data_IF_074130543799
#
_entry.id   IF_074130543799
#
_cell.length_a   1.000
_cell.length_b   1.000
_cell.length_c   1.000
_cell.angle_alpha   90.00
_cell.angle_beta   90.00
_cell.angle_gamma   90.00
#
_symmetry.space_group_name_H-M   'P 1'
#
loop_
_entity.id
_entity.type
_entity.pdbx_description
1 polymer ?
#
# COMPACT_ATOMS: atom_id res chain seq x y z
N UNK A 1 19.10 12.38 -12.56
CA UNK A 1 17.85 12.36 -12.05
C UNK A 1 18.24 10.72 -10.87
N UNK A 2 16.42 10.59 -10.42
CA UNK A 2 16.87 9.45 -9.53
C UNK A 2 15.98 8.31 -10.59
N UNK A 3 16.70 7.08 -10.60
CA UNK A 3 16.68 5.92 -11.42
C UNK A 3 15.36 5.13 -10.93
N UNK A 4 14.63 4.16 -11.23
CA UNK A 4 13.90 3.11 -10.95
C UNK A 4 15.10 2.29 -10.13
N UNK A 5 16.09 1.96 -10.60
CA UNK A 5 16.76 1.07 -9.76
C UNK A 5 17.30 1.10 -8.21
N UNK A 6 17.65 2.64 -8.20
CA UNK A 6 17.78 3.76 -6.86
C UNK A 6 16.92 3.37 -6.09
N UNK A 7 15.39 3.41 -6.71
CA UNK A 7 14.02 3.85 -6.24
C UNK A 7 13.80 2.30 -5.24
N UNK A 8 13.98 1.27 -6.05
CA UNK A 8 13.84 0.12 -5.26
C UNK A 8 14.22 -0.03 -3.78
N UNK A 9 15.30 0.62 -3.28
CA UNK A 9 16.13 0.35 -2.50
C UNK A 9 15.11 1.60 -1.01
N UNK A 10 14.31 2.27 -1.06
CA UNK A 10 12.97 3.96 -0.96
C UNK A 10 12.64 2.45 0.14
N UNK A 11 12.37 2.82 1.36
CA UNK A 11 11.70 2.82 2.57
C UNK A 11 12.22 1.52 3.11
N UNK A 12 11.46 0.45 3.13
CA UNK A 12 11.85 -1.11 4.34
C UNK A 12 12.68 -1.51 2.89
N UNK A 13 12.57 -1.31 1.30
CA UNK A 13 13.16 -2.14 0.18
C UNK A 13 12.64 -3.22 -0.19
N UNK A 14 10.97 -3.32 0.64
CA UNK A 14 10.00 -4.28 -0.03
C UNK A 14 8.69 -3.72 -0.39
N UNK A 15 9.01 -2.57 -1.29
CA UNK A 15 7.72 -2.32 -2.85
C UNK A 15 8.10 -3.08 -3.40
N UNK A 16 6.48 -3.41 -4.07
CA UNK A 16 6.34 -4.23 -5.11
C UNK A 16 7.39 -3.65 -6.11
N UNK A 17 7.66 -4.36 -7.23
CA UNK A 17 8.40 -3.89 -8.43
C UNK A 17 6.72 -3.45 -9.29
N UNK A 18 5.66 -3.98 -9.30
CA UNK A 18 4.32 -3.54 -9.58
C UNK A 18 4.01 -2.13 -9.45
N UNK A 19 4.21 -1.82 -7.68
CA UNK A 19 4.00 -0.22 -7.21
C UNK A 19 4.96 0.96 -8.21
N UNK A 20 6.42 0.21 -8.22
CA UNK A 20 7.38 1.36 -8.52
C UNK A 20 7.34 1.17 -9.30
N UNK A 21 6.70 0.51 -10.83
CA UNK A 21 6.71 0.62 -12.13
C UNK A 21 5.51 1.39 -12.28
N UNK A 22 4.48 1.85 -11.28
CA UNK A 22 2.91 2.64 -11.57
C UNK A 22 3.45 4.34 -11.17
N UNK A 23 4.71 4.31 -10.10
CA UNK A 23 4.86 5.35 -10.10
C UNK A 23 6.03 6.34 -11.06
N UNK A 24 6.95 4.90 -11.81
CA UNK A 24 7.61 6.26 -12.69
C UNK A 24 6.29 6.04 -13.99
N UNK A 25 5.71 5.41 -14.38
CA UNK A 25 4.20 5.75 -15.23
C UNK A 25 3.32 6.82 -15.14
N UNK A 26 3.14 6.85 -13.82
CA UNK A 26 2.34 8.11 -13.33
C UNK A 26 3.07 9.82 -13.42
N UNK A 27 4.13 9.61 -12.73
CA UNK A 27 5.02 10.61 -12.29
C UNK A 27 5.77 10.98 -13.80
N UNK A 28 6.07 12.68 -13.20
CA UNK A 28 6.76 13.08 -14.76
C UNK A 28 8.22 12.46 -14.52
N UNK A 29 8.85 12.19 -15.29
CA UNK A 29 10.02 11.50 -15.34
C UNK A 29 10.89 11.99 -16.58
N UNK A 30 11.92 12.06 -16.64
CA UNK A 30 13.14 12.63 -17.60
C UNK A 30 13.99 11.47 -17.88
N UNK A 31 13.83 10.80 -19.07
CA UNK A 31 15.03 9.42 -19.58
C UNK A 31 14.56 8.30 -18.31
N UNK A 32 13.19 8.22 -18.06
CA UNK A 32 13.05 7.33 -17.39
C UNK A 32 13.39 7.31 -15.86
N UNK A 33 13.70 8.80 -15.58
CA UNK A 33 14.65 9.48 -14.56
C UNK A 33 13.43 10.40 -13.41
N UNK A 34 13.15 9.73 -12.44
CA UNK A 34 12.45 10.94 -11.52
C UNK A 34 13.45 12.27 -11.18
N UNK A 35 12.85 12.87 -11.50
CA UNK A 35 13.63 14.75 -10.88
C UNK A 35 13.05 14.85 -9.22
N UNK A 36 13.71 15.57 -8.53
CA UNK A 36 13.86 16.11 -7.44
C UNK A 36 12.16 15.82 -6.39
N UNK A 37 11.62 17.15 -7.49
CA UNK A 37 9.97 17.22 -7.13
C UNK A 37 9.10 16.30 -6.41
N UNK A 38 9.43 15.43 -8.09
CA UNK A 38 8.50 13.51 -7.88
C UNK A 38 9.12 13.12 -7.16
N UNK A 39 10.48 12.85 -6.82
CA UNK A 39 10.60 12.07 -5.22
C UNK A 39 10.12 12.86 -4.21
N UNK A 40 10.42 14.00 -4.05
CA UNK A 40 9.94 14.79 -2.45
C UNK A 40 7.86 14.36 -2.38
N UNK A 41 7.25 14.71 -3.21
CA UNK A 41 5.87 14.25 -3.69
C UNK A 41 6.01 12.56 -3.06
N UNK A 42 6.37 11.63 -3.82
CA UNK A 42 6.39 10.67 -3.21
C UNK A 42 6.73 10.23 -1.81
N UNK A 43 7.84 10.94 -1.43
CA UNK A 43 8.32 10.37 -0.10
C UNK A 43 7.01 11.01 0.96
N UNK A 44 7.03 12.47 0.88
CA UNK A 44 5.93 12.76 1.41
C UNK A 44 4.76 12.43 1.51
N UNK A 45 3.97 11.28 0.47
CA UNK A 45 3.08 10.58 0.86
C UNK A 45 3.01 9.07 0.96
N UNK A 46 4.05 9.09 1.02
CA UNK A 46 4.69 7.80 1.82
C UNK A 46 4.90 7.86 3.20
N UNK A 47 5.12 8.67 3.78
CA UNK A 47 5.35 9.46 5.44
C UNK A 47 3.77 9.40 5.57
N UNK A 48 3.16 9.67 4.87
CA UNK A 48 1.90 10.82 5.65
C UNK A 48 0.45 9.38 5.34
N UNK A 49 0.38 8.53 4.80
CA UNK A 49 -0.70 7.83 4.52
C UNK A 49 -1.69 8.49 4.82
N UNK A 50 -2.25 8.49 5.87
CA UNK A 50 -3.37 8.65 6.72
C UNK A 50 -4.02 10.29 6.29
N UNK A 51 -3.25 10.91 5.50
CA UNK A 51 -4.18 12.05 5.79
C UNK A 51 -4.26 12.17 4.08
N UNK A 52 -5.38 12.95 3.66
CA UNK A 52 -6.53 12.67 2.96
C UNK A 52 -5.57 13.04 1.25
N UNK A 53 -4.44 14.09 1.51
CA UNK A 53 -4.00 14.05 0.30
C UNK A 53 -2.95 13.57 -0.05
N UNK A 54 -2.51 12.54 0.74
CA UNK A 54 -1.31 11.51 0.03
C UNK A 54 -1.89 10.32 -0.13
N UNK A 55 -3.33 10.29 0.74
CA UNK A 55 -4.42 8.85 0.22
C UNK A 55 -4.99 9.34 -1.24
N UNK A 56 -4.80 10.29 -1.81
CA UNK A 56 -5.49 11.08 -2.93
C UNK A 56 -4.31 10.67 -4.01
N UNK A 57 -3.40 11.20 -3.71
CA UNK A 57 -1.81 11.04 -4.95
C UNK A 57 -2.13 8.96 -4.83
N UNK A 58 -1.57 8.55 -3.92
CA UNK A 58 -1.66 7.24 -3.57
C UNK A 58 -2.66 6.43 -4.49
N UNK A 59 -3.80 6.73 -4.57
CA UNK A 59 -5.18 6.38 -4.96
C UNK A 59 -4.74 6.32 -6.64
N UNK A 60 -4.86 7.43 -7.31
CA UNK A 60 -4.03 7.51 -8.89
C UNK A 60 -3.09 7.13 -9.08
N UNK A 61 -2.24 6.65 -8.27
CA UNK A 61 -1.45 5.07 -8.70
C UNK A 61 -1.96 4.12 -9.04
N UNK A 62 -2.77 3.65 -7.40
CA UNK A 62 -3.41 2.15 -7.62
C UNK A 62 -4.99 2.05 -8.59
N UNK A 63 -5.43 3.38 -9.16
CA UNK A 63 -6.58 3.36 -10.06
C UNK A 63 -6.02 2.85 -11.27
N UNK A 64 -5.47 2.02 -11.83
CA UNK A 64 -4.56 1.32 -13.13
C UNK A 64 -5.49 1.95 -14.30
N UNK A 65 -6.55 2.15 -13.78
CA UNK A 65 -7.95 2.11 -15.42
C UNK A 65 -8.40 3.68 -15.04
N UNK A 66 -7.96 4.50 -14.04
CA UNK A 66 -8.90 5.61 -14.18
C UNK A 66 -10.25 5.80 -14.65
N UNK A 67 -10.43 5.06 -13.73
CA UNK A 67 -11.82 4.83 -13.56
C UNK A 67 -12.53 5.57 -12.35
N UNK A 68 -12.03 6.36 -11.22
CA UNK A 68 -11.83 6.64 -9.87
C UNK A 68 -12.22 5.72 -8.80
N UNK A 69 -12.39 4.52 -9.48
CA UNK A 69 -12.40 3.41 -8.20
C UNK A 69 -11.79 2.19 -8.20
N UNK A 70 -11.22 1.30 -7.59
CA UNK A 70 -10.65 0.03 -7.24
C UNK A 70 -11.54 -1.19 -7.22
N UNK A 71 -11.65 -1.77 -8.40
CA UNK A 71 -12.19 -2.64 -8.47
C UNK A 71 -11.23 -4.25 -8.06
N UNK A 72 -11.76 -5.71 -7.48
CA UNK A 72 -11.27 -6.66 -7.78
C UNK A 72 -9.94 -7.38 -8.40
N UNK A 73 -9.96 -6.50 -9.74
CA UNK A 73 -8.58 -6.48 -10.79
C UNK A 73 -8.04 -6.36 -10.61
N UNK A 74 -8.52 -4.22 -9.97
CA UNK A 74 -7.01 -3.60 -9.67
C UNK A 74 -6.39 -3.89 -8.27
N UNK A 75 -6.85 -4.63 -7.12
CA UNK A 75 -6.24 -5.15 -5.93
C UNK A 75 -5.95 -6.14 -6.23
N UNK A 76 -6.39 -7.29 -7.53
CA UNK A 76 -5.31 -8.74 -7.60
C UNK A 76 -4.10 -7.98 -8.84
N UNK A 77 -4.29 -7.06 -9.35
CA UNK A 77 -3.12 -6.36 -10.29
C UNK A 77 -1.94 -5.76 -9.08
N UNK A 78 -2.22 -5.57 -8.12
CA UNK A 78 -1.10 -5.29 -7.10
C UNK A 78 -0.34 -6.02 -6.10
N UNK A 79 -1.72 -6.99 -5.97
CA UNK A 79 -1.60 -8.53 -5.13
C UNK A 79 -0.81 -9.12 -5.81
N UNK A 80 -0.71 -9.28 -6.59
CA UNK A 80 0.24 -10.31 -7.81
C UNK A 80 2.05 -10.21 -7.59
N UNK A 81 1.90 -8.90 -7.23
CA UNK A 81 3.17 -8.11 -6.78
C UNK A 81 4.15 -8.78 -5.93
N UNK A 82 3.23 -8.79 -4.94
CA UNK A 82 3.29 -9.16 -3.07
C UNK A 82 3.34 -10.88 -3.90
N UNK A 83 2.68 -11.56 -3.88
CA UNK A 83 2.45 -13.01 -4.02
C UNK A 83 4.09 -13.43 -5.03
N UNK A 84 4.79 -12.52 -6.01
CA UNK A 84 5.74 -12.95 -6.36
C UNK A 84 7.01 -12.92 -5.26
N UNK A 85 7.19 -11.82 -4.71
CA UNK A 85 7.93 -11.30 -3.48
C UNK A 85 8.14 -12.94 -2.52
N UNK A 86 6.70 -13.12 -2.07
CA UNK A 86 6.89 -14.25 -1.58
C UNK A 86 7.08 -15.54 -1.66
N UNK A 87 6.79 -15.56 -3.11
CA UNK A 87 7.58 -16.99 -3.78
C UNK A 87 9.49 -16.85 -3.79
N UNK A 88 9.57 -15.64 -4.08
CA UNK A 88 10.84 -15.25 -3.94
C UNK A 88 11.65 -15.90 -2.79
N UNK A 89 10.82 -15.64 -1.63
CA UNK A 89 11.20 -15.66 -0.56
C UNK A 89 11.21 -17.36 0.34
N UNK A 90 10.19 -18.09 -0.70
CA UNK A 90 9.92 -19.01 -0.35
C UNK A 90 8.86 -19.56 0.59
N UNK A 91 7.87 -18.31 0.63
CA UNK A 91 6.55 -18.72 1.44
C UNK A 91 5.37 -18.80 0.70
N UNK A 92 4.74 -19.53 1.35
CA UNK A 92 3.17 -20.10 0.82
C UNK A 92 2.36 -18.81 0.27
N UNK A 93 1.98 -18.84 -0.96
CA UNK A 93 1.01 -17.64 -1.47
C UNK A 93 -0.20 -17.82 -0.61
N UNK A 94 -0.45 -16.63 -0.39
CA UNK A 94 -1.90 -16.52 0.14
C UNK A 94 -2.98 -15.93 -1.01
N UNK A 95 -4.14 -16.82 -0.74
CA UNK A 95 -5.29 -16.95 -1.60
C UNK A 95 -5.50 -15.30 -1.77
N UNK A 96 -5.70 -15.18 -3.22
CA UNK A 96 -5.81 -13.25 -3.31
C UNK A 96 -7.58 -13.02 -2.30
N UNK A 97 -8.60 -14.07 -2.82
CA UNK A 97 -10.09 -13.86 -2.95
C UNK A 97 -10.26 -13.56 -1.34
N UNK A 98 -9.72 -14.71 -0.76
CA UNK A 98 -9.63 -14.23 0.97
C UNK A 98 -9.16 -12.72 1.50
N UNK A 99 -8.23 -12.25 0.77
CA UNK A 99 -7.50 -11.19 1.13
C UNK A 99 -8.26 -10.02 0.70
N UNK A 100 -8.67 -10.47 -0.81
CA UNK A 100 -9.84 -9.03 -1.03
C UNK A 100 -11.14 -9.03 -0.70
N UNK A 101 -11.73 -10.23 0.06
CA UNK A 101 -12.89 -10.18 0.70
C UNK A 101 -12.56 -9.83 2.14
N UNK A 102 -11.43 -9.27 2.79
CA UNK A 102 -11.08 -8.74 3.97
C UNK A 102 -10.96 -7.30 4.01
N UNK A 103 -10.42 -6.82 2.59
CA UNK A 103 -10.48 -5.14 2.04
C UNK A 103 -12.05 -4.91 1.67
N UNK A 104 -12.63 -5.54 1.45
CA UNK A 104 -14.42 -5.05 1.01
C UNK A 104 -15.08 -5.07 2.27
N UNK A 105 -14.31 -6.23 3.15
CA UNK A 105 -15.30 -6.07 4.43
C UNK A 105 -14.86 -4.88 5.13
N UNK A 106 -13.52 -4.59 5.34
CA UNK A 106 -12.91 -3.65 6.17
C UNK A 106 -13.05 -2.41 5.39
N UNK A 107 -13.32 -1.72 4.50
CA UNK A 107 -13.44 -0.90 4.14
C UNK A 107 -14.82 -0.33 3.49
N UNK A 108 -16.07 -1.60 3.95
CA UNK A 108 -17.53 -1.33 3.66
C UNK A 108 -17.50 -0.05 2.41
N UNK A 109 -17.54 -0.34 1.09
CA UNK A 109 -17.85 0.51 0.50
C UNK A 109 -19.25 1.00 0.43
N UNK A 110 -19.44 1.82 -0.83
CA UNK A 110 -20.88 2.07 -1.29
C UNK A 110 -21.69 1.24 -2.03
N UNK A 111 -20.73 1.39 -3.07
CA UNK A 111 -21.07 -0.75 -4.03
C UNK A 111 -20.20 -1.08 -3.41
N UNK A 112 -20.85 -2.25 -3.33
CA UNK A 112 -19.97 -3.65 -2.46
C UNK A 112 -18.85 -3.85 -4.12
N UNK A 113 -18.71 -3.30 -5.55
CA UNK A 113 -17.80 -4.51 -5.93
C UNK A 113 -16.75 -2.91 -6.53
N UNK A 114 -16.50 -1.74 -5.58
CA UNK A 114 -16.01 -0.31 -6.08
C UNK A 114 -15.31 0.07 -4.80
N UNK A 115 -14.22 0.39 -4.93
CA UNK A 115 -13.74 1.46 -3.57
C UNK A 115 -13.39 2.51 -4.16
N UNK A 116 -14.04 3.48 -3.78
CA UNK A 116 -13.40 5.22 -3.97
C UNK A 116 -12.11 5.68 -3.10
N UNK A 117 -12.27 6.70 -3.55
CA UNK A 117 -11.13 7.72 -2.73
C UNK A 117 -11.79 7.93 -1.40
N UNK A 118 -13.37 8.38 -1.35
CA UNK A 118 -13.99 8.83 -0.45
C UNK A 118 -14.24 7.19 0.61
N UNK A 119 -14.60 6.14 -0.05
CA UNK A 119 -14.20 5.31 0.57
C UNK A 119 -13.40 4.55 1.50
N UNK A 120 -11.95 4.91 0.95
CA UNK A 120 -10.77 4.76 1.68
C UNK A 120 -10.39 5.89 2.80
N UNK A 121 -11.00 7.05 2.44
CA UNK A 121 -11.09 8.19 3.23
C UNK A 121 -12.18 8.02 4.95
N UNK A 122 -13.14 7.67 4.36
CA UNK A 122 -13.95 7.65 5.63
C UNK A 122 -13.96 6.52 6.44
N UNK A 123 -13.31 5.13 5.59
CA UNK A 123 -13.04 4.37 6.61
C UNK A 123 -12.51 4.39 7.67
N UNK A 124 -11.05 4.98 7.49
CA UNK A 124 -10.31 5.46 8.48
C UNK A 124 -9.35 4.09 8.25
N UNK A 125 -8.90 3.46 7.44
CA UNK A 125 -8.62 2.00 6.97
C UNK A 125 -8.03 2.29 5.45
N UNK A 126 -7.62 3.48 5.31
CA UNK A 126 -6.96 3.48 3.72
C UNK A 126 -5.33 3.76 3.58
N UNK A 127 -5.11 3.66 4.39
CA UNK A 127 -3.58 3.25 4.62
C UNK A 127 -2.94 1.68 4.79
N UNK A 128 -4.12 1.35 5.45
CA UNK A 128 -3.92 -0.37 5.97
C UNK A 128 -4.03 -0.73 4.96
N UNK A 129 -5.08 -0.64 3.74
CA UNK A 129 -5.33 -0.99 2.32
C UNK A 129 -4.47 -0.79 1.49
N UNK A 130 -3.99 0.75 1.53
CA UNK A 130 -2.81 0.95 0.31
C UNK A 130 -1.13 -0.32 1.27
N UNK A 131 -0.85 -0.18 2.44
CA UNK A 131 0.47 -0.95 2.44
C UNK A 131 0.29 -2.62 2.20
N UNK A 132 -0.68 -2.96 2.30
CA UNK A 132 -1.31 -4.24 2.13
C UNK A 132 -1.39 -4.39 0.81
N UNK A 133 -1.26 -3.32 -0.43
CA UNK A 133 -0.80 -3.61 -1.80
C UNK A 133 0.16 -3.47 -2.31
N UNK A 134 0.97 -2.42 -1.59
CA UNK A 134 2.36 -1.87 -1.97
C UNK A 134 3.82 -2.26 -1.79
N UNK A 135 3.61 -2.97 -0.82
CA UNK A 135 4.63 -3.49 0.39
C UNK A 135 5.02 -4.57 0.70
N UNK A 136 5.73 -5.75 0.63
CA UNK A 136 5.34 -7.01 1.38
C UNK A 136 5.30 -6.89 3.00
N UNK A 137 6.29 -5.91 3.55
CA UNK A 137 6.75 -5.62 4.91
C UNK A 137 5.46 -5.70 5.48
N UNK A 138 4.26 -4.23 4.25
CA UNK A 138 3.03 -3.45 4.81
C UNK A 138 2.08 -5.29 4.72
N UNK A 139 2.21 -5.42 4.05
CA UNK A 139 1.40 -6.82 3.85
C UNK A 139 1.61 -8.32 5.11
N UNK A 140 2.45 -8.48 5.50
CA UNK A 140 2.90 -9.07 6.51
C UNK A 140 2.43 -8.93 7.79
N UNK A 141 2.78 -7.20 8.08
CA UNK A 141 2.33 -6.14 9.42
C UNK A 141 0.86 -6.65 9.66
N UNK A 142 -0.02 -6.95 8.55
CA UNK A 142 -1.21 -7.02 8.61
C UNK A 142 -1.65 -8.52 8.75
N UNK A 143 -0.94 -9.22 8.12
CA UNK A 143 -1.37 -10.47 8.32
C UNK A 143 -0.93 -11.28 9.98
N UNK A 144 -0.27 -10.70 10.11
CA UNK A 144 0.44 -11.04 11.88
C UNK A 144 -0.12 -9.90 12.90
N UNK A 145 -1.10 -9.36 12.27
CA UNK A 145 -1.73 -8.33 13.48
C UNK A 145 -2.09 -8.92 14.82
N UNK A 146 -2.94 -10.32 14.22
CA UNK A 146 -3.28 -11.00 15.40
C UNK A 146 -2.60 -11.47 16.69
N UNK A 147 -1.44 -12.02 15.57
CA UNK A 147 -0.31 -12.28 16.98
C UNK A 147 1.04 -11.56 17.38
N UNK A 148 1.11 -10.10 17.30
CA UNK A 148 1.75 -9.07 17.55
C UNK A 148 0.66 -9.21 19.40
N UNK A 149 1.64 -9.39 20.64
CA UNK A 149 1.33 -9.13 21.50
C UNK A 149 0.84 -7.78 21.58
N UNK A 150 -0.19 -7.20 22.48
CA UNK A 150 -0.33 -5.76 22.87
C UNK A 150 1.04 -5.25 23.64
N UNK A 151 1.68 -4.19 23.31
CA UNK A 151 2.61 -3.68 24.68
C UNK A 151 2.15 -3.56 25.58
N UNK A 152 2.93 -4.19 26.72
CA UNK A 152 2.88 -4.18 28.02
C UNK A 152 2.38 -2.88 28.32
N UNK A 153 1.39 -2.72 28.79
CA UNK A 153 1.07 -1.31 29.21
C UNK A 153 2.26 -0.87 30.76
N UNK A 154 3.25 -0.28 30.50
CA UNK A 154 4.27 -0.09 31.49
C UNK A 154 3.07 0.87 32.90
N UNK A 155 3.20 -0.62 33.80
CA UNK A 155 2.06 -0.81 34.95
C UNK A 155 2.78 0.48 35.42
N UNK A 156 2.36 1.09 35.72
CA UNK A 156 2.43 2.63 37.21
C UNK A 156 2.26 1.91 38.19
N UNK A 157 3.31 1.44 38.62
CA UNK A 157 3.31 1.19 40.17
C UNK A 157 5.11 0.80 40.28
N UNK A 158 5.72 1.72 41.17
CA UNK A 158 5.38 1.63 42.52
C UNK A 158 5.99 2.73 43.17
N UNK A 159 5.11 3.21 44.02
CA UNK A 159 5.60 4.53 45.21
C UNK A 159 6.72 3.75 46.10
N UNK A 160 7.20 4.42 46.52
CA UNK A 160 7.93 4.78 47.86
C UNK A 160 8.96 5.63 47.73
#
# INVERSE_FOLDING_TARGET
MLSKKEFVRFGSGTLTMVFIDRIFQECLTYDDELDYKGYLDIVLAMENKNEPQAMQFLFRLLDINRRGYLDGFSLNYFFKGIQQQMSEADQEPVNFEDIKDEIFDMIRPADPCKITLDDLVRSGQGEVVINILIELNGFYSYENREVRPAPESADSRTSK
#
